data_IF_444924156511
#
_entry.id   IF_444924156511
#
_cell.length_a   1.000
_cell.length_b   1.000
_cell.length_c   1.000
_cell.angle_alpha   90.00
_cell.angle_beta   90.00
_cell.angle_gamma   90.00
#
_symmetry.space_group_name_H-M   'P 1'
#
loop_
_entity.id
_entity.type
_entity.pdbx_description
1 polymer ?
#
# COMPACT_ATOMS: atom_id res chain seq x y z
N UNK A 1 10.05 -56.70 15.66
CA UNK A 1 9.42 -56.31 17.04
C UNK A 1 8.23 -55.47 16.66
N UNK A 2 8.30 -54.46 15.79
CA UNK A 2 6.99 -53.46 14.74
C UNK A 2 5.61 -54.48 14.63
N UNK A 3 5.61 -55.46 14.60
CA UNK A 3 4.27 -56.03 14.05
C UNK A 3 3.26 -56.79 15.20
N UNK A 4 3.61 -57.17 16.02
CA UNK A 4 2.95 -57.69 17.37
C UNK A 4 2.47 -56.35 17.94
N UNK A 5 3.03 -55.03 18.22
CA UNK A 5 2.59 -54.18 18.83
C UNK A 5 1.54 -53.67 18.37
N UNK A 6 1.34 -53.34 16.73
CA UNK A 6 0.36 -52.96 15.91
C UNK A 6 -0.74 -53.88 16.08
N UNK A 7 -0.74 -54.52 15.95
CA UNK A 7 -1.84 -56.33 16.13
C UNK A 7 -2.87 -56.16 17.78
N UNK A 8 -1.62 -55.67 18.95
CA UNK A 8 -2.24 -55.53 19.85
C UNK A 8 -3.34 -54.14 20.13
N UNK A 9 -2.39 -53.33 19.62
CA UNK A 9 -3.20 -51.98 19.64
C UNK A 9 -4.39 -52.18 18.35
N UNK A 10 -4.57 -53.03 17.60
CA UNK A 10 -5.89 -52.70 17.19
C UNK A 10 -6.75 -53.64 17.57
N UNK A 11 -6.69 -54.45 18.12
CA UNK A 11 -7.56 -55.45 19.07
C UNK A 11 -7.81 -54.68 20.32
N UNK A 12 -7.08 -53.79 20.74
CA UNK A 12 -7.41 -53.04 21.63
C UNK A 12 -8.54 -51.95 21.78
N UNK A 13 -8.46 -51.72 20.22
CA UNK A 13 -9.39 -50.32 20.20
C UNK A 13 -11.01 -51.26 19.82
N UNK A 14 -10.76 -52.32 19.82
CA UNK A 14 -12.07 -53.23 19.25
C UNK A 14 -12.85 -53.51 20.77
N UNK A 15 -11.93 -53.18 21.62
CA UNK A 15 -12.71 -54.03 22.77
C UNK A 15 -13.08 -53.16 23.83
N UNK A 16 -12.97 -51.72 23.86
CA UNK A 16 -13.86 -50.97 24.41
C UNK A 16 -14.47 -50.14 23.69
N UNK A 17 -15.57 -49.80 22.56
CA UNK A 17 -15.90 -49.21 21.55
C UNK A 17 -16.37 -47.78 22.36
N UNK A 18 -16.63 -47.75 23.38
CA UNK A 18 -17.40 -46.73 23.66
C UNK A 18 -16.37 -45.58 24.35
N UNK A 19 -15.19 -46.33 24.74
CA UNK A 19 -13.88 -45.09 24.99
C UNK A 19 -13.28 -45.03 23.93
N UNK A 20 -13.07 -46.08 23.10
CA UNK A 20 -12.69 -45.06 21.96
C UNK A 20 -13.31 -44.61 20.81
N UNK A 21 -14.83 -44.54 21.03
CA UNK A 21 -15.47 -43.61 20.29
C UNK A 21 -15.52 -41.99 21.17
N UNK A 22 -15.04 -41.46 22.50
CA UNK A 22 -15.17 -40.83 23.51
C UNK A 22 -13.79 -40.21 22.74
N UNK A 23 -12.23 -40.48 22.77
CA UNK A 23 -11.40 -40.50 21.98
C UNK A 23 -11.37 -39.67 20.65
N UNK A 24 -11.56 -40.90 19.98
CA UNK A 24 -11.48 -40.44 18.44
C UNK A 24 -12.54 -39.20 18.22
N UNK A 25 -13.90 -39.13 18.99
CA UNK A 25 -14.59 -37.45 19.25
C UNK A 25 -13.65 -36.40 19.20
N UNK A 26 -13.33 -36.43 20.77
CA UNK A 26 -12.10 -35.80 21.02
C UNK A 26 -11.09 -35.30 20.19
N UNK A 27 -10.47 -36.07 19.60
CA UNK A 27 -8.99 -35.62 18.76
C UNK A 27 -9.62 -35.25 17.60
N UNK A 28 -11.14 -35.37 16.77
CA UNK A 28 -11.29 -35.35 15.59
C UNK A 28 -11.76 -33.61 15.95
N UNK A 29 -12.85 -33.29 17.03
CA UNK A 29 -13.02 -32.17 17.26
C UNK A 29 -12.02 -31.31 17.65
N UNK A 30 -10.76 -31.83 18.39
CA UNK A 30 -9.87 -30.83 18.29
C UNK A 30 -9.03 -30.30 17.20
N UNK A 31 -8.83 -31.42 16.25
CA UNK A 31 -8.24 -31.32 14.91
C UNK A 31 -8.91 -29.88 13.84
N UNK A 32 -10.22 -30.37 13.63
CA UNK A 32 -11.33 -29.45 13.49
C UNK A 32 -11.26 -28.18 13.83
N UNK A 33 -11.34 -27.88 15.15
CA UNK A 33 -10.95 -26.52 15.76
C UNK A 33 -9.24 -25.91 15.07
N UNK A 34 -8.47 -26.64 15.10
CA UNK A 34 -6.90 -26.39 14.75
C UNK A 34 -6.84 -26.21 13.28
N UNK A 35 -7.49 -27.15 12.83
CA UNK A 35 -8.05 -26.93 10.83
C UNK A 35 -8.91 -25.35 10.61
N UNK A 36 -9.76 -25.21 11.73
CA UNK A 36 -10.76 -24.03 11.49
C UNK A 36 -9.88 -22.68 11.66
N UNK A 37 -9.05 -22.60 12.63
CA UNK A 37 -8.25 -21.24 13.41
C UNK A 37 -7.70 -21.15 12.23
N UNK A 38 -6.58 -22.29 11.63
CA UNK A 38 -5.73 -22.11 10.53
C UNK A 38 -5.80 -21.42 9.28
N UNK A 39 -7.37 -22.05 9.01
CA UNK A 39 -8.04 -21.30 7.66
C UNK A 39 -8.76 -20.17 8.03
N UNK A 40 -9.37 -19.49 9.18
CA UNK A 40 -9.35 -18.12 9.33
C UNK A 40 -8.43 -17.08 9.47
N UNK A 41 -6.80 -17.77 10.47
CA UNK A 41 -5.93 -17.11 9.87
C UNK A 41 -4.90 -17.04 8.41
N UNK A 42 -5.46 -17.62 7.85
CA UNK A 42 -4.84 -17.52 6.58
C UNK A 42 -5.50 -16.67 6.00
N UNK A 43 -7.03 -17.25 5.71
CA UNK A 43 -7.78 -15.73 5.42
C UNK A 43 -7.88 -14.26 5.55
N UNK A 44 -7.81 -14.51 7.23
CA UNK A 44 -6.95 -13.21 7.58
C UNK A 44 -5.51 -12.81 7.30
N UNK A 45 -4.57 -13.13 6.99
CA UNK A 45 -3.27 -12.45 6.30
C UNK A 45 -3.45 -12.48 4.96
N UNK A 46 -4.16 -13.44 3.91
CA UNK A 46 -4.46 -12.90 2.90
C UNK A 46 -5.05 -12.04 2.44
N UNK A 47 -6.43 -11.42 3.17
CA UNK A 47 -6.97 -10.29 3.15
C UNK A 47 -6.21 -8.69 3.67
N UNK A 48 -5.46 -9.11 4.14
CA UNK A 48 -4.25 -7.95 4.96
C UNK A 48 -3.55 -7.72 3.47
N UNK A 49 -2.72 -8.95 3.26
CA UNK A 49 -2.01 -8.42 1.90
C UNK A 49 -2.72 -7.95 0.08
N UNK A 50 -3.66 -8.47 0.42
CA UNK A 50 -4.88 -7.82 -0.64
C UNK A 50 -4.70 -6.65 -0.45
N UNK A 51 -5.84 -5.95 0.41
CA UNK A 51 -5.65 -4.55 0.95
C UNK A 51 -4.37 -3.87 0.91
N UNK A 52 -2.99 -4.13 0.94
CA UNK A 52 -1.99 -3.32 1.13
C UNK A 52 -1.47 -3.12 -0.11
N UNK A 53 -1.92 -4.65 -1.36
CA UNK A 53 -1.60 -4.52 -2.74
C UNK A 53 -2.16 -3.32 -3.19
N UNK A 54 -4.18 -3.81 -3.15
CA UNK A 54 -4.66 -3.15 -3.64
C UNK A 54 -4.64 -1.32 -3.51
N UNK A 55 -3.93 -0.84 -2.01
CA UNK A 55 -4.24 0.39 -1.44
C UNK A 55 -3.32 1.13 -1.17
N UNK A 56 -1.66 0.70 -1.24
CA UNK A 56 -0.53 1.15 -1.16
C UNK A 56 0.49 0.69 -1.95
N UNK A 57 0.92 -0.73 -2.11
CA UNK A 57 2.24 -0.85 -2.23
C UNK A 57 2.15 -1.35 -3.87
N UNK A 58 1.19 -1.98 -4.40
CA UNK A 58 1.11 -2.51 -5.62
C UNK A 58 1.80 -4.04 -5.78
N UNK A 59 1.85 -4.53 -6.98
CA UNK A 59 2.62 -5.64 -7.01
C UNK A 59 4.67 -5.72 -6.83
N UNK A 60 4.83 -4.69 -7.41
CA UNK A 60 6.10 -4.11 -6.87
C UNK A 60 6.37 -2.34 -6.80
N UNK A 61 7.27 -2.25 -6.52
CA UNK A 61 7.62 -1.02 -5.90
C UNK A 61 9.46 -0.67 -6.39
N UNK A 62 9.41 0.50 -7.03
CA UNK A 62 10.93 0.90 -8.06
C UNK A 62 11.24 1.80 -7.10
N UNK A 63 12.10 1.84 -6.37
CA UNK A 63 12.85 2.96 -5.57
C UNK A 63 14.79 3.19 -6.06
N UNK A 64 15.15 4.22 -5.62
CA UNK A 64 16.74 4.50 -5.11
C UNK A 64 17.26 3.94 -4.39
N UNK A 65 18.27 3.24 -4.99
CA UNK A 65 18.85 2.85 -3.99
C UNK A 65 18.99 3.35 -2.30
N UNK A 66 19.05 2.15 -1.21
CA UNK A 66 18.98 2.81 -0.25
C UNK A 66 17.31 3.20 0.21
N UNK A 67 16.18 3.56 -0.28
CA UNK A 67 14.65 4.09 -0.25
C UNK A 67 14.38 3.00 1.34
N UNK A 68 14.22 2.10 1.44
CA UNK A 68 13.81 0.80 2.80
C UNK A 68 14.79 1.22 3.50
N UNK A 69 15.92 1.81 3.50
CA UNK A 69 16.64 1.60 5.01
C UNK A 69 16.51 3.60 5.34
N UNK A 70 16.22 4.17 4.80
CA UNK A 70 15.87 5.57 4.85
C UNK A 70 14.87 6.21 4.04
N UNK A 71 13.57 6.19 4.30
CA UNK A 71 12.55 6.57 3.22
C UNK A 71 12.81 8.05 3.53
N UNK A 72 12.88 8.96 2.63
CA UNK A 72 12.91 10.38 2.18
C UNK A 72 12.95 10.82 1.00
N UNK A 73 12.67 12.10 0.72
CA UNK A 73 13.22 12.84 -0.29
C UNK A 73 14.64 12.90 -0.75
N UNK A 74 15.85 12.42 -0.05
CA UNK A 74 17.00 12.37 -0.33
C UNK A 74 17.47 11.61 -1.00
N UNK A 75 16.60 9.93 -1.17
CA UNK A 75 16.90 9.24 -2.05
C UNK A 75 15.86 9.06 -2.99
N UNK A 76 15.70 9.80 -4.29
CA UNK A 76 14.77 10.01 -5.32
C UNK A 76 15.31 9.33 -6.62
N UNK A 77 14.58 9.21 -7.66
CA UNK A 77 14.69 9.15 -9.24
C UNK A 77 14.63 10.07 -9.84
N UNK A 78 16.02 10.86 -10.34
CA UNK A 78 16.06 11.85 -11.38
C UNK A 78 15.64 11.61 -12.18
N UNK A 79 14.40 11.97 -13.18
CA UNK A 79 14.23 12.09 -14.27
C UNK A 79 13.15 10.55 -14.14
N UNK A 80 12.43 10.55 -12.79
CA UNK A 80 11.93 8.97 -13.02
C UNK A 80 11.02 9.39 -13.62
N UNK A 81 10.38 9.73 -14.10
CA UNK A 81 9.11 9.27 -14.90
C UNK A 81 9.09 8.84 -16.24
N UNK A 82 10.25 9.59 -16.74
CA UNK A 82 11.13 9.29 -18.04
C UNK A 82 11.36 7.48 -18.19
N UNK A 83 12.12 7.31 -16.74
CA UNK A 83 13.08 6.12 -16.85
C UNK A 83 12.02 5.14 -16.96
N UNK A 84 11.03 5.26 -16.05
CA UNK A 84 9.88 4.48 -15.78
C UNK A 84 9.13 4.48 -17.31
N UNK A 85 8.75 5.32 -17.77
CA UNK A 85 8.30 5.19 -19.09
C UNK A 85 9.04 4.59 -20.32
N UNK A 86 10.54 4.66 -20.36
CA UNK A 86 11.14 4.04 -21.34
C UNK A 86 11.44 2.46 -20.96
N UNK A 87 11.29 2.41 -19.25
CA UNK A 87 11.86 1.30 -18.88
C UNK A 87 10.63 0.16 -19.30
N UNK A 88 9.33 0.77 -18.91
CA UNK A 88 8.03 -0.16 -18.49
C UNK A 88 7.50 -0.28 -19.76
N UNK A 89 7.51 0.36 -20.83
CA UNK A 89 7.00 0.61 -22.07
C UNK A 89 7.29 -1.30 -22.86
N UNK A 90 5.98 -1.66 -23.06
CA UNK A 90 6.27 -2.57 -23.93
C UNK A 90 6.03 -4.26 -23.15
N UNK A 91 6.93 -3.96 -21.87
CA UNK A 91 7.07 -5.38 -20.98
C UNK A 91 6.06 -5.87 -20.94
N UNK A 92 6.26 -7.33 -21.15
CA UNK A 92 5.44 -8.02 -21.04
C UNK A 92 4.74 -8.83 -19.48
N UNK A 93 3.37 -8.55 -19.18
CA UNK A 93 3.22 -9.03 -18.19
C UNK A 93 2.91 -7.73 -16.76
N UNK A 94 3.16 -6.34 -17.36
CA UNK A 94 2.86 -5.02 -17.21
C UNK A 94 1.22 -5.12 -17.20
N UNK A 95 0.66 -4.70 -16.50
CA UNK A 95 -0.98 -3.93 -16.11
C UNK A 95 -1.02 -2.98 -16.65
N UNK A 96 0.05 -1.87 -15.31
CA UNK A 96 -0.29 -0.82 -14.98
C UNK A 96 0.79 -0.16 -13.67
N UNK A 97 1.67 1.01 -14.41
CA UNK A 97 2.52 1.83 -13.36
C UNK A 97 1.69 3.55 -13.23
N UNK A 98 2.14 3.49 -12.17
CA UNK A 98 2.00 4.92 -11.67
C UNK A 98 3.50 5.38 -10.90
N UNK A 99 4.04 7.02 -10.95
CA UNK A 99 4.93 7.53 -10.13
C UNK A 99 4.34 8.32 -9.07
N UNK A 100 4.58 8.04 -8.04
CA UNK A 100 4.71 9.01 -6.92
C UNK A 100 5.73 9.83 -6.05
N UNK A 101 5.58 10.58 -5.42
CA UNK A 101 5.92 11.21 -4.32
C UNK A 101 5.98 11.08 -3.12
N UNK A 102 6.51 10.34 -2.51
CA UNK A 102 6.06 10.24 -0.85
C UNK A 102 6.99 11.13 0.14
N UNK A 103 6.66 11.59 1.27
CA UNK A 103 7.59 12.68 2.09
C UNK A 103 6.24 13.01 3.45
N UNK A 104 7.16 13.26 4.45
CA UNK A 104 6.62 13.85 5.74
C UNK A 104 6.29 14.92 5.69
N UNK A 105 5.30 15.08 6.18
CA UNK A 105 5.06 16.47 6.37
C UNK A 105 3.86 16.65 7.52
N UNK A 106 3.21 18.59 7.81
CA UNK A 106 2.75 19.02 8.99
C UNK A 106 1.55 19.77 8.21
N UNK A 107 0.00 18.76 8.06
CA UNK A 107 -0.90 20.01 8.18
C UNK A 107 -1.83 20.84 8.83
N UNK A 108 -1.85 21.82 8.95
CA UNK A 108 -2.20 22.88 9.66
C UNK A 108 -4.08 23.32 8.97
N UNK A 109 -4.88 23.41 10.11
CA UNK A 109 -6.07 23.90 10.44
C UNK A 109 -6.32 25.27 11.16
N UNK A 110 -7.13 25.39 11.29
CA UNK A 110 -7.65 26.90 12.21
C UNK A 110 -7.68 26.29 13.71
N UNK A 111 -7.86 25.30 13.81
CA UNK A 111 -8.05 24.13 14.61
C UNK A 111 -7.35 23.11 15.97
N UNK A 112 -6.28 22.83 14.33
CA UNK A 112 -5.30 21.42 14.88
C UNK A 112 -3.99 21.55 13.53
N UNK A 113 -3.14 20.78 14.49
CA UNK A 113 -2.09 20.46 13.63
C UNK A 113 -1.71 19.12 13.52
N UNK A 114 -1.42 18.37 12.52
CA UNK A 114 -1.25 17.26 12.36
C UNK A 114 -0.18 16.35 11.39
N UNK A 115 1.39 15.96 11.90
CA UNK A 115 2.10 14.98 11.22
C UNK A 115 1.00 14.18 9.90
N UNK A 116 1.60 14.38 8.78
CA UNK A 116 1.15 13.37 7.64
C UNK A 116 2.11 12.62 6.82
N UNK A 117 1.70 11.52 6.15
CA UNK A 117 2.50 11.84 4.90
C UNK A 117 1.92 12.13 3.65
N UNK A 118 2.71 12.73 3.05
CA UNK A 118 2.28 13.65 1.71
C UNK A 118 2.72 12.69 0.36
N UNK A 119 1.68 12.27 -0.17
CA UNK A 119 1.77 11.30 -1.24
C UNK A 119 1.42 11.85 -2.90
N UNK A 120 2.29 12.22 -3.47
CA UNK A 120 1.96 13.00 -5.03
C UNK A 120 1.24 12.13 -5.58
N UNK A 121 0.74 12.16 -6.43
CA UNK A 121 0.59 10.95 -7.42
C UNK A 121 -0.46 11.72 -9.17
N UNK A 122 0.24 10.97 -10.15
CA UNK A 122 -0.84 11.24 -11.60
C UNK A 122 -1.96 10.91 -10.88
N UNK A 123 -2.98 10.98 -11.59
CA UNK A 123 -4.28 10.78 -10.65
C UNK A 123 -4.99 9.56 -12.22
N UNK A 124 -4.65 9.94 -13.12
CA UNK A 124 -5.11 9.16 -14.12
C UNK A 124 -4.25 7.71 -14.06
N UNK A 125 -2.76 7.80 -14.04
CA UNK A 125 -2.48 6.68 -13.55
C UNK A 125 -2.56 5.51 -12.38
N UNK A 126 -2.58 6.49 -11.24
CA UNK A 126 -3.28 6.09 -10.15
C UNK A 126 -4.17 5.64 -9.85
N UNK A 127 -5.06 5.98 -10.63
CA UNK A 127 -6.42 5.15 -10.99
C UNK A 127 -6.64 3.93 -11.52
N UNK A 128 -5.20 3.42 -11.66
CA UNK A 128 -4.98 2.10 -12.54
C UNK A 128 -4.12 0.90 -11.78
N UNK A 129 -3.91 1.30 -10.79
CA UNK A 129 -2.52 0.97 -9.92
C UNK A 129 -3.63 1.05 -8.54
N UNK A 130 -4.39 1.82 -8.29
CA UNK A 130 -4.79 1.94 -6.69
C UNK A 130 -6.07 2.27 -6.74
N UNK A 131 -6.70 1.42 -5.29
CA UNK A 131 -8.53 2.10 -5.50
C UNK A 131 -8.85 3.12 -5.04
N UNK A 132 -7.59 4.51 -4.74
CA UNK A 132 -7.95 5.78 -4.21
C UNK A 132 -9.30 6.16 -4.64
N UNK A 133 -9.08 6.38 -6.43
CA UNK A 133 -10.45 6.60 -7.09
C UNK A 133 -11.79 6.46 -6.63
N UNK A 134 -11.88 5.10 -6.52
CA UNK A 134 -13.38 4.05 -6.07
C UNK A 134 -13.42 4.64 -4.67
N UNK A 135 -12.48 4.85 -3.67
CA UNK A 135 -12.54 5.25 -2.33
C UNK A 135 -12.78 6.73 -1.94
N UNK A 136 -13.33 7.47 -2.48
CA UNK A 136 -14.01 8.65 -2.63
C UNK A 136 -15.59 9.08 -2.03
N UNK A 137 -15.18 9.36 -0.61
CA UNK A 137 -16.86 9.35 -0.16
C UNK A 137 -17.78 10.54 0.10
N UNK A 138 -16.65 11.88 0.06
CA UNK A 138 -17.46 13.31 -0.17
C UNK A 138 -16.57 13.94 -1.19
N UNK A 139 -17.02 15.01 -1.74
CA UNK A 139 -16.32 15.59 -2.70
C UNK A 139 -15.71 14.82 -4.03
N UNK A 140 -14.72 15.10 -5.02
CA UNK A 140 -14.40 14.71 -5.50
C UNK A 140 -12.85 14.36 -6.02
N UNK A 141 -12.81 13.35 -7.16
CA UNK A 141 -10.77 12.64 -7.24
C UNK A 141 -10.35 13.97 -7.57
N UNK A 142 -9.43 14.14 -7.64
CA UNK A 142 -8.07 15.36 -8.01
C UNK A 142 -8.91 15.13 -9.54
N UNK A 143 -8.81 16.29 -10.13
CA UNK A 143 -9.22 17.26 -11.28
C UNK A 143 -8.36 17.93 -12.15
N UNK A 144 -8.34 18.05 -13.18
CA UNK A 144 -7.43 18.96 -13.30
C UNK A 144 -6.90 20.24 -12.58
N UNK A 145 -8.03 20.65 -11.55
CA UNK A 145 -7.63 21.84 -11.16
C UNK A 145 -6.70 22.13 -9.94
N UNK A 146 -5.60 22.93 -9.79
CA UNK A 146 -3.77 22.82 -9.05
C UNK A 146 -4.71 23.28 -7.64
N UNK A 147 -3.59 22.82 -6.76
CA UNK A 147 -3.88 23.58 -5.22
C UNK A 147 -5.24 22.74 -4.32
N UNK A 148 -5.36 21.80 -5.24
CA UNK A 148 -6.38 20.54 -4.19
C UNK A 148 -5.78 19.31 -3.74
N UNK A 149 -6.29 19.43 -3.09
CA UNK A 149 -5.89 17.91 -1.55
C UNK A 149 -7.02 17.06 -1.69
N UNK A 150 -6.50 15.67 -1.11
CA UNK A 150 -7.67 14.88 -0.84
C UNK A 150 -6.99 14.18 0.58
N UNK A 151 -8.27 14.12 1.75
CA UNK A 151 -7.86 13.91 2.74
C UNK A 151 -8.21 12.15 3.00
N UNK A 152 -7.62 11.69 4.13
CA UNK A 152 -8.25 10.66 4.94
C UNK A 152 -9.43 11.06 5.37
N UNK A 153 -10.62 10.05 5.48
CA UNK A 153 -11.78 11.03 6.74
C UNK A 153 -11.58 10.89 7.89
N UNK A 154 -10.96 10.37 8.20
CA UNK A 154 -10.38 10.03 10.06
C UNK A 154 -9.46 11.43 10.20
N UNK A 155 -8.87 11.63 9.01
CA UNK A 155 -8.08 12.65 9.13
C UNK A 155 -8.55 14.15 9.17
N UNK A 156 -9.56 14.22 8.12
CA UNK A 156 -10.15 15.75 8.09
C UNK A 156 -11.16 15.58 9.42
N UNK A 157 -11.49 14.87 10.02
CA UNK A 157 -12.22 14.81 11.57
C UNK A 157 -11.40 15.30 12.44
N UNK A 158 -10.31 15.10 12.06
CA UNK A 158 -9.06 15.47 13.52
C UNK A 158 -8.60 17.16 13.10
N UNK A 159 -8.40 17.31 11.90
CA UNK A 159 -8.55 18.64 11.55
C UNK A 159 -9.43 19.72 11.50
N UNK A 160 -11.29 19.11 12.00
CA UNK A 160 -12.11 19.35 11.82
C UNK A 160 -12.21 20.47 10.49
N UNK A 161 -11.88 19.90 9.50
CA UNK A 161 -12.22 20.34 7.84
C UNK A 161 -13.12 19.76 7.55
N UNK A 162 -13.81 20.18 5.95
CA UNK A 162 -15.06 19.48 5.24
C UNK A 162 -14.13 19.69 3.78
N UNK A 163 -14.93 19.01 2.83
CA UNK A 163 -15.23 19.54 1.69
C UNK A 163 -14.96 20.90 1.43
N UNK A 164 -13.63 21.44 0.37
CA UNK A 164 -13.69 23.49 0.21
C UNK A 164 -13.24 23.35 1.66
N UNK A 165 -13.10 23.42 2.48
CA UNK A 165 -11.88 24.12 3.70
C UNK A 165 -10.58 23.97 3.10
N UNK A 166 -10.09 25.38 3.34
CA UNK A 166 -8.56 25.95 3.57
C UNK A 166 -7.80 24.95 4.46
N UNK A 167 -6.20 24.39 4.06
CA UNK A 167 -5.45 24.09 4.98
C UNK A 167 -3.71 24.43 4.14
N UNK A 168 -3.44 24.47 5.33
CA UNK A 168 -1.66 25.14 5.00
C UNK A 168 -1.01 23.20 5.07
N UNK A 169 0.22 23.26 4.37
CA UNK A 169 0.77 22.06 4.23
C UNK A 169 1.80 22.42 3.88
N UNK A 170 2.87 22.59 5.18
CA UNK A 170 4.14 22.55 5.57
C UNK A 170 5.26 21.34 5.07
N UNK A 171 6.46 21.04 4.54
CA UNK A 171 6.70 19.83 4.04
C UNK A 171 8.93 20.85 4.49
N UNK A 172 9.40 19.60 4.69
CA UNK A 172 10.72 20.07 4.14
C UNK A 172 11.10 19.58 3.07
N UNK A 173 11.43 20.49 1.52
CA UNK A 173 11.41 20.26 0.30
C UNK A 173 13.17 19.56 0.46
N UNK A 174 13.28 19.01 -0.68
CA UNK A 174 14.29 18.52 -1.15
C UNK A 174 16.04 19.45 -1.08
N UNK A 175 16.10 20.44 -0.44
CA UNK A 175 16.92 21.37 0.41
C UNK A 175 17.24 21.10 1.43
N UNK A 176 16.25 21.03 2.20
CA UNK A 176 16.24 20.69 3.77
C UNK A 176 15.68 22.03 4.30
N UNK A 177 15.05 22.95 3.24
CA UNK A 177 14.27 24.16 4.24
C UNK A 177 12.60 23.22 4.12
N UNK A 178 12.24 24.46 5.32
CA UNK A 178 10.74 24.23 5.36
C UNK A 178 10.22 24.94 4.69
N UNK A 179 8.87 24.43 4.11
CA UNK A 179 8.29 25.58 3.40
C UNK A 179 7.07 25.14 2.84
N UNK A 180 5.85 25.86 2.82
CA UNK A 180 4.34 25.66 3.11
C UNK A 180 3.47 26.54 1.76
N UNK A 181 2.85 25.42 1.86
CA UNK A 181 1.42 26.35 0.58
C UNK A 181 0.09 25.66 1.07
N UNK A 182 -0.47 26.18 0.41
CA UNK A 182 -2.22 26.44 1.10
C UNK A 182 -2.67 25.59 0.12
N UNK A 183 -3.83 24.98 0.38
CA UNK A 183 -4.42 23.83 -0.35
C UNK A 183 -5.86 24.24 0.22
N UNK A 184 -6.83 23.81 -0.82
CA UNK A 184 -8.27 22.78 -0.71
C UNK A 184 -8.53 21.57 -0.68
N UNK A 185 -9.43 21.21 0.53
CA UNK A 185 -9.42 19.78 0.34
C UNK A 185 -10.96 19.87 -0.86
N UNK A 186 -10.45 18.93 -1.60
CA UNK A 186 -11.60 18.46 -2.99
C UNK A 186 -11.96 17.18 -2.47
N UNK A 187 -11.52 16.31 -1.82
CA UNK A 187 -12.42 15.19 -1.55
C UNK A 187 -11.83 14.61 -0.28
N UNK A 188 -12.55 13.92 0.67
CA UNK A 188 -12.57 12.84 1.51
C UNK A 188 -12.39 11.33 0.74
N UNK A 189 -11.35 10.77 1.26
CA UNK A 189 -11.20 9.43 1.08
C UNK A 189 -11.29 8.06 2.18
N UNK A 190 -12.05 6.91 2.20
CA UNK A 190 -12.03 5.94 3.21
C UNK A 190 -11.73 4.81 2.31
N UNK A 191 -10.47 4.23 2.82
CA UNK A 191 -9.92 3.01 1.93
C UNK A 191 -10.14 2.01 3.36
N UNK A 192 -9.70 0.79 3.21
CA UNK A 192 -9.36 -0.31 4.10
C UNK A 192 -8.37 -0.44 4.92
N UNK A 193 -7.23 0.29 4.69
CA UNK A 193 -5.76 1.14 5.56
C UNK A 193 -6.34 2.09 6.06
N UNK A 194 -6.60 1.62 7.61
CA UNK A 194 -6.58 3.06 8.54
C UNK A 194 -5.53 4.18 9.03
N UNK A 195 -4.23 3.12 9.08
CA UNK A 195 -3.57 4.54 9.07
C UNK A 195 -3.28 5.35 7.62
N UNK A 196 -3.34 4.66 6.06
CA UNK A 196 -3.61 5.64 5.36
C UNK A 196 -5.07 7.12 5.60
N UNK A 197 -6.25 6.51 5.63
CA UNK A 197 -7.32 7.30 6.24
C UNK A 197 -6.95 7.99 7.24
N UNK A 198 -5.75 7.84 8.19
CA UNK A 198 -5.81 8.70 9.80
C UNK A 198 -4.33 9.63 9.75
N UNK A 199 -3.65 9.74 8.54
CA UNK A 199 -2.70 10.44 8.30
C UNK A 199 -2.11 10.59 7.00
N UNK A 200 -2.62 9.94 5.96
CA UNK A 200 -2.16 10.40 4.76
C UNK A 200 -3.06 11.49 3.43
N UNK A 201 -2.59 12.63 3.34
CA UNK A 201 -2.48 13.54 2.08
C UNK A 201 -2.40 13.54 0.65
N UNK A 202 -3.12 13.22 0.29
CA UNK A 202 -2.98 13.15 -1.55
C UNK A 202 -3.26 14.40 -2.34
N UNK A 203 -2.12 14.62 -3.25
CA UNK A 203 -1.86 15.64 -3.94
C UNK A 203 -1.73 15.34 -5.26
N UNK A 204 -1.85 16.10 -6.37
CA UNK A 204 -1.43 15.72 -7.56
C UNK A 204 0.06 15.89 -7.77
N UNK A 205 0.94 15.47 -8.67
CA UNK A 205 2.69 15.22 -8.51
C UNK A 205 2.85 16.31 -9.24
N UNK A 206 2.24 17.04 -9.67
CA UNK A 206 2.97 18.41 -9.86
C UNK A 206 2.70 19.67 -9.35
N UNK A 207 1.53 19.50 -8.42
CA UNK A 207 1.73 20.12 -7.33
C UNK A 207 3.25 19.60 -6.19
N UNK A 208 2.58 18.55 -6.08
CA UNK A 208 4.17 17.79 -5.28
C UNK A 208 5.81 18.29 -5.42
N UNK A 209 5.91 17.99 -6.95
CA UNK A 209 7.23 18.31 -7.50
C UNK A 209 7.21 19.89 -6.77
N UNK A 210 6.47 20.60 -7.10
CA UNK A 210 6.90 22.11 -7.09
C UNK A 210 7.00 22.63 -5.80
N UNK A 211 5.85 21.65 -4.57
CA UNK A 211 5.88 22.03 -3.44
C UNK A 211 7.26 21.49 -2.76
N UNK A 212 7.75 20.61 -3.20
CA UNK A 212 9.17 19.95 -2.26
C UNK A 212 10.18 20.39 -3.51
N UNK A 213 10.17 21.63 -4.49
CA UNK A 213 11.20 21.21 -5.41
C UNK A 213 12.63 20.21 -6.04
N UNK A 214 11.39 19.47 -6.34
CA UNK A 214 11.48 18.25 -7.12
C UNK A 214 12.10 18.21 -8.28
N UNK A 215 11.84 19.49 -9.42
CA UNK A 215 11.88 19.21 -10.79
C UNK A 215 11.02 18.06 -10.93
N UNK A 216 12.07 17.34 -11.77
CA UNK A 216 11.36 15.88 -12.40
C UNK A 216 11.25 14.62 -11.75
N UNK A 217 11.92 14.41 -10.85
CA UNK A 217 12.62 13.64 -9.91
C UNK A 217 11.37 13.03 -8.84
N UNK A 218 11.24 12.33 -8.82
CA UNK A 218 9.76 11.31 -8.07
C UNK A 218 10.17 9.90 -6.91
N UNK A 219 9.84 9.52 -5.67
CA UNK A 219 10.41 9.14 -4.69
C UNK A 219 9.99 7.25 -5.03
N UNK A 220 8.85 7.27 -5.83
CA UNK A 220 8.83 6.05 -6.24
C UNK A 220 7.91 5.47 -7.78
N UNK A 221 8.23 3.92 -7.92
CA UNK A 221 7.19 3.86 -9.26
C UNK A 221 6.45 2.82 -8.93
N UNK A 222 5.04 3.04 -8.71
CA UNK A 222 4.28 1.38 -8.55
C UNK A 222 4.31 0.56 -9.66
N UNK A 223 4.11 -0.11 -9.65
CA UNK A 223 3.91 -1.41 -10.51
C UNK A 223 2.54 -2.30 -10.56
N UNK A 224 1.67 -3.00 -11.52
CA UNK A 224 0.91 -3.70 -10.89
C UNK A 224 1.15 -4.58 -12.36
N UNK A 225 1.40 -6.21 -12.18
CA UNK A 225 1.55 -7.19 -12.62
C UNK A 225 0.06 -7.61 -13.21
N UNK A 226 -0.02 -8.47 -14.39
CA UNK A 226 -1.54 -8.82 -14.80
C UNK A 226 -2.03 -10.04 -14.23
N UNK A 227 -0.94 -10.91 -13.76
CA UNK A 227 -1.08 -11.90 -13.34
C UNK A 227 -0.17 -11.82 -12.02
N UNK A 228 -0.27 -12.29 -10.58
CA UNK A 228 0.28 -13.18 -9.48
C UNK A 228 1.45 -13.32 -9.64
N UNK A 229 1.18 -14.43 -10.35
CA UNK A 229 2.00 -15.66 -10.82
C UNK A 229 3.28 -15.13 -11.38
N UNK A 230 3.21 -13.97 -12.50
CA UNK A 230 4.27 -13.88 -12.78
C UNK A 230 5.30 -12.32 -12.31
N UNK A 231 5.28 -11.86 -11.09
CA UNK A 231 5.74 -10.98 -10.57
C UNK A 231 7.11 -11.45 -10.73
N UNK A 232 7.55 -12.41 -10.49
CA UNK A 232 9.18 -13.00 -10.41
C UNK A 232 9.62 -12.62 -11.68
N UNK A 233 8.61 -12.86 -12.62
CA UNK A 233 9.17 -12.91 -14.21
C UNK A 233 9.70 -11.15 -14.46
N UNK A 234 8.54 -10.63 -14.27
CA UNK A 234 8.38 -9.21 -14.37
C UNK A 234 9.61 -8.37 -13.63
N UNK A 235 9.77 -8.60 -12.56
CA UNK A 235 10.59 -8.04 -11.54
C UNK A 235 11.95 -8.37 -12.00
N UNK A 236 11.97 -9.40 -12.89
CA UNK A 236 13.65 -9.74 -13.51
C UNK A 236 13.63 -9.17 -15.06
N UNK A 237 12.50 -8.76 -15.45
CA UNK A 237 12.40 -8.13 -16.76
C UNK A 237 12.75 -6.66 -16.58
N UNK A 238 12.35 -5.77 -15.33
CA UNK A 238 12.57 -4.63 -15.08
C UNK A 238 13.82 -4.34 -14.58
N UNK A 239 14.27 -5.31 -13.98
CA UNK A 239 16.04 -4.76 -13.60
C UNK A 239 16.86 -5.34 -14.11
N UNK A 240 16.44 -5.58 -15.86
CA UNK A 240 17.19 -5.60 -16.56
C UNK A 240 17.05 -4.37 -17.45
N UNK A 241 16.33 -3.91 -17.19
CA UNK A 241 15.91 -2.93 -18.09
C UNK A 241 16.34 -1.55 -17.26
N UNK A 242 16.62 -1.46 -15.88
CA UNK A 242 16.70 -0.79 -14.97
C UNK A 242 18.15 -0.22 -14.89
N UNK A 243 18.87 0.71 -14.79
CA UNK A 243 20.37 0.97 -14.53
C UNK A 243 20.84 0.81 -13.07
N UNK A 244 21.67 0.18 -12.42
CA UNK A 244 22.33 -0.03 -11.20
C UNK A 244 21.92 0.79 -10.15
N UNK A 245 21.34 2.01 -10.52
CA UNK A 245 20.87 2.75 -9.45
C UNK A 245 19.65 2.84 -9.23
N UNK A 246 18.67 1.65 -9.07
CA UNK A 246 17.72 1.43 -8.67
C UNK A 246 17.47 0.50 -7.68
N UNK A 247 16.37 0.35 -7.05
CA UNK A 247 15.92 -1.49 -6.19
C UNK A 247 14.74 -1.16 -6.41
#
# INVERSE_FOLDING_TARGET
MGAGIWRMAWRNIGRSPRWTGIVVTAVSVGLAGVLLAMAVNYGMVFQMIETAIATELGHLQIHGIGFEQKPGLEIRIEEGERLASEALSGLPGLEAWAPRIRSQGLVFSPRANVGVEVIGIDPAREARVSVLADSIVSGEYLDGERRKLLLGEKLASRLHVEVGGKLVLSVQDGRGEMTGEAYRVGGLFRTASRDLDRGSVVLRIDDGKQLFGLGDAISEVVVIAERRGHVDDLKRAIEAELSGDLE
#
